data_IF_842912878804
#
_entry.id   IF_842912878804
#
_cell.length_a   1.000
_cell.length_b   1.000
_cell.length_c   1.000
_cell.angle_alpha   90.00
_cell.angle_beta   90.00
_cell.angle_gamma   90.00
#
_symmetry.space_group_name_H-M   'P 1'
#
loop_
_entity.id
_entity.type
_entity.pdbx_description
1 polymer ?
#
# COMPACT_ATOMS: atom_id res chain seq x y z
N UNK A 1 3.18 53.51 16.35
CA UNK A 1 2.35 51.99 17.20
C UNK A 1 2.23 51.16 15.61
N UNK A 2 3.08 50.48 15.51
CA UNK A 2 3.09 49.35 14.22
C UNK A 2 3.36 47.98 14.91
N UNK A 3 2.38 47.47 15.12
CA UNK A 3 2.43 45.41 15.23
C UNK A 3 2.99 44.59 14.15
N UNK A 4 4.13 44.21 14.54
CA UNK A 4 4.84 42.96 13.92
C UNK A 4 3.39 41.98 13.68
N UNK A 5 2.76 41.56 12.82
CA UNK A 5 2.72 40.12 13.12
C UNK A 5 3.71 39.38 12.83
N UNK A 6 3.99 38.68 12.99
CA UNK A 6 4.98 36.75 13.04
C UNK A 6 3.91 36.22 12.88
N UNK A 7 3.52 35.56 11.66
CA UNK A 7 3.00 34.71 10.76
C UNK A 7 3.48 33.22 11.31
N UNK A 8 2.91 32.93 11.82
CA UNK A 8 4.03 31.58 13.00
C UNK A 8 3.68 30.70 11.67
N UNK A 9 4.46 30.13 11.46
CA UNK A 9 4.84 29.08 10.21
C UNK A 9 4.29 27.83 10.84
N UNK A 10 3.24 27.83 11.14
CA UNK A 10 2.73 25.94 11.79
C UNK A 10 3.08 25.07 10.95
N UNK A 11 5.01 24.40 11.32
CA UNK A 11 5.50 23.34 10.75
C UNK A 11 4.47 22.02 10.87
N UNK A 12 3.65 21.44 9.73
CA UNK A 12 3.09 20.24 9.98
C UNK A 12 3.86 19.65 10.23
N UNK A 13 3.98 18.79 11.57
CA UNK A 13 4.46 18.05 11.52
C UNK A 13 3.76 16.61 10.85
N UNK A 14 4.78 15.95 10.08
CA UNK A 14 4.34 15.15 9.32
C UNK A 14 5.12 14.28 10.23
N UNK A 15 4.43 13.52 10.82
CA UNK A 15 4.55 11.99 11.70
C UNK A 15 5.35 11.23 10.40
N UNK A 16 6.40 10.96 10.81
CA UNK A 16 6.92 9.54 9.92
C UNK A 16 6.42 8.54 10.55
N UNK A 17 5.64 8.05 9.77
CA UNK A 17 4.85 6.92 9.60
C UNK A 17 5.13 5.53 9.52
N UNK A 18 5.17 5.15 10.22
CA UNK A 18 6.44 3.50 9.92
C UNK A 18 5.57 2.50 10.41
N UNK A 19 6.21 1.38 8.93
CA UNK A 19 5.63 -0.22 9.24
C UNK A 19 6.23 -0.83 10.49
N UNK A 20 6.03 -1.77 10.77
CA UNK A 20 6.27 -2.94 11.99
C UNK A 20 5.79 -4.11 11.25
N UNK A 21 7.10 -4.94 10.89
CA UNK A 21 6.96 -6.39 10.74
C UNK A 21 7.72 -7.59 11.42
N UNK A 22 6.81 -8.69 11.80
CA UNK A 22 7.00 -9.41 13.03
C UNK A 22 7.65 -10.69 11.83
N UNK A 23 9.16 -11.14 12.52
CA UNK A 23 9.62 -11.95 11.70
C UNK A 23 10.04 -13.15 12.58
N UNK A 24 10.69 -14.40 12.26
CA UNK A 24 11.23 -15.04 12.88
C UNK A 24 12.25 -14.25 13.65
N UNK A 25 13.10 -13.90 13.15
CA UNK A 25 14.21 -13.10 13.56
C UNK A 25 14.06 -11.94 14.98
N UNK A 26 12.53 -11.69 14.63
CA UNK A 26 12.25 -10.15 16.18
C UNK A 26 11.23 -9.72 14.44
N UNK A 27 11.49 -8.23 15.82
CA UNK A 27 10.30 -6.99 14.94
C UNK A 27 11.26 -5.53 13.97
N UNK A 28 11.15 -5.97 13.53
CA UNK A 28 11.30 -4.88 12.68
C UNK A 28 10.57 -3.58 12.47
N UNK A 29 11.36 -2.54 12.47
CA UNK A 29 10.65 -1.23 11.65
C UNK A 29 11.31 -0.55 10.67
N UNK A 30 10.13 0.36 10.04
CA UNK A 30 10.87 0.37 8.85
C UNK A 30 10.24 1.99 8.70
N UNK A 31 10.65 2.91 8.27
CA UNK A 31 9.71 4.07 7.86
C UNK A 31 9.48 4.27 6.71
N UNK A 32 8.90 3.97 5.99
CA UNK A 32 8.23 3.99 4.63
C UNK A 32 6.93 4.30 3.92
N UNK A 33 6.81 5.30 3.13
CA UNK A 33 6.05 6.10 2.45
C UNK A 33 4.56 5.10 1.69
N UNK A 34 4.90 3.81 1.07
CA UNK A 34 4.64 3.05 0.20
C UNK A 34 5.84 1.87 0.22
N UNK A 35 5.07 0.58 -0.24
CA UNK A 35 5.83 -0.86 -0.48
C UNK A 35 4.72 -1.27 -1.09
N UNK A 36 5.46 -2.46 -1.78
CA UNK A 36 4.90 -3.61 -2.45
C UNK A 36 4.92 -5.09 -1.79
N UNK A 37 4.07 -5.57 -2.06
CA UNK A 37 3.63 -7.04 -0.83
C UNK A 37 3.31 -7.95 -2.11
N UNK A 38 4.26 -9.11 -2.71
CA UNK A 38 4.46 -9.88 -3.64
C UNK A 38 4.50 -11.03 -3.08
N UNK A 39 3.72 -12.30 -3.73
CA UNK A 39 3.81 -13.49 -3.45
C UNK A 39 2.98 -14.53 -4.20
N UNK A 40 3.49 -15.54 -4.79
CA UNK A 40 2.99 -16.74 -5.41
C UNK A 40 2.22 -17.41 -4.86
N UNK A 41 0.86 -17.63 -5.54
CA UNK A 41 -0.24 -18.40 -5.21
C UNK A 41 0.02 -20.24 -5.38
N UNK A 42 -0.32 -20.49 -4.22
CA UNK A 42 0.24 -21.77 -3.61
C UNK A 42 -0.02 -22.78 -4.58
N UNK A 43 -1.36 -22.52 -5.20
CA UNK A 43 -1.84 -23.83 -5.88
C UNK A 43 -1.48 -23.10 -7.71
N UNK A 44 -1.99 -22.24 -8.16
CA UNK A 44 -2.28 -21.90 -9.44
C UNK A 44 -0.41 -21.48 -9.55
N UNK A 45 0.61 -21.43 -8.98
CA UNK A 45 1.86 -20.94 -9.10
C UNK A 45 2.11 -19.48 -9.27
N UNK A 46 1.01 -18.52 -9.90
CA UNK A 46 0.64 -17.55 -10.51
C UNK A 46 1.58 -16.14 -8.77
N UNK A 47 2.05 -15.17 -9.72
CA UNK A 47 2.52 -14.43 -9.10
C UNK A 47 1.50 -13.21 -8.72
N UNK A 48 1.15 -12.21 -7.95
CA UNK A 48 0.52 -11.46 -7.66
C UNK A 48 1.35 -10.27 -6.59
N UNK A 49 1.06 -9.27 -6.85
CA UNK A 49 1.21 -8.09 -6.09
C UNK A 49 0.06 -7.28 -5.86
N UNK A 50 0.75 -6.42 -4.84
CA UNK A 50 -0.05 -5.46 -4.07
C UNK A 50 0.92 -4.22 -3.45
N UNK A 51 -0.10 -3.14 -4.12
CA UNK A 51 0.58 -1.93 -3.81
C UNK A 51 0.15 -0.92 -2.45
N UNK A 52 0.79 -0.70 -2.04
CA UNK A 52 0.47 0.06 -0.64
C UNK A 52 1.16 1.19 -0.32
N UNK A 53 0.43 2.05 0.16
CA UNK A 53 0.99 3.69 0.77
C UNK A 53 0.66 3.79 2.08
N UNK A 54 1.41 4.40 2.84
CA UNK A 54 1.07 4.25 4.39
C UNK A 54 0.66 5.89 4.10
N UNK A 55 -0.62 5.94 5.00
CA UNK A 55 -1.04 7.24 5.10
C UNK A 55 -1.63 7.40 6.53
N UNK A 56 -1.87 8.63 7.11
CA UNK A 56 -2.37 8.79 8.75
C UNK A 56 -3.72 7.98 8.95
N UNK A 57 -4.84 7.29 8.16
CA UNK A 57 -5.57 6.92 8.41
C UNK A 57 -5.05 5.44 8.11
N UNK A 58 -3.77 5.17 7.95
CA UNK A 58 -3.60 3.56 7.81
C UNK A 58 -3.23 3.12 6.41
N UNK A 59 -2.52 1.60 6.19
CA UNK A 59 -2.10 1.26 4.82
C UNK A 59 -3.42 1.52 4.34
N UNK A 60 -3.12 2.00 2.99
CA UNK A 60 -4.54 1.94 1.65
C UNK A 60 -3.77 1.30 0.36
N UNK A 61 -4.52 0.16 -0.07
CA UNK A 61 -4.31 -0.41 -1.14
C UNK A 61 -4.46 -0.01 -2.66
N UNK A 62 -3.70 0.44 -2.87
CA UNK A 62 -3.78 1.74 -4.41
C UNK A 62 -3.91 0.82 -5.26
N UNK A 63 -3.31 -0.32 -5.50
CA UNK A 63 -2.79 -1.07 -6.74
C UNK A 63 -2.96 -2.51 -6.68
N UNK A 64 -3.44 -3.62 -6.82
CA UNK A 64 -3.90 -4.86 -7.18
C UNK A 64 -3.28 -5.74 -8.72
N UNK A 65 -2.03 -6.62 -8.65
CA UNK A 65 -1.92 -6.92 -9.93
C UNK A 65 -2.02 -8.65 -10.15
N UNK A 66 -2.26 -9.17 -11.01
CA UNK A 66 -2.17 -10.43 -10.95
C UNK A 66 -1.87 -11.06 -12.54
N UNK A 67 -1.04 -11.82 -12.45
CA UNK A 67 -0.04 -12.24 -13.83
C UNK A 67 -0.92 -13.39 -14.36
N UNK A 68 -1.89 -13.20 -14.86
CA UNK A 68 -3.19 -13.82 -15.93
C UNK A 68 -4.39 -14.27 -15.50
N UNK A 69 -5.11 -15.08 -15.44
CA UNK A 69 -6.31 -15.42 -14.88
C UNK A 69 -6.33 -17.04 -14.75
N UNK A 70 -6.39 -17.40 -13.41
CA UNK A 70 -6.48 -19.13 -12.62
C UNK A 70 -7.73 -19.12 -12.25
N UNK A 71 -8.73 -19.90 -11.59
CA UNK A 71 -9.55 -20.61 -11.20
C UNK A 71 -9.56 -19.94 -9.91
N UNK A 72 -10.81 -18.82 -9.10
CA UNK A 72 -10.87 -18.31 -8.11
C UNK A 72 -9.84 -17.30 -7.83
N UNK A 73 -9.79 -16.83 -9.18
CA UNK A 73 -8.58 -15.71 -9.55
C UNK A 73 -9.17 -14.77 -10.49
N UNK A 74 -10.25 -14.29 -10.62
CA UNK A 74 -10.73 -14.04 -12.20
C UNK A 74 -10.62 -12.48 -11.41
N UNK A 75 -9.80 -11.39 -12.44
CA UNK A 75 -9.90 -10.22 -12.41
C UNK A 75 -11.01 -9.26 -12.22
N UNK A 76 -11.14 -8.44 -11.40
CA UNK A 76 -12.65 -7.78 -11.21
C UNK A 76 -13.04 -7.17 -12.91
N UNK A 77 -13.87 -6.57 -13.50
CA UNK A 77 -14.79 -6.10 -14.65
C UNK A 77 -14.08 -5.10 -14.76
N UNK A 78 -13.40 -4.48 -14.00
CA UNK A 78 -12.60 -3.12 -14.41
C UNK A 78 -10.61 -3.25 -14.28
N UNK A 79 -10.32 -4.07 -14.33
CA UNK A 79 -8.84 -4.98 -14.60
C UNK A 79 -8.58 -4.52 -15.94
N UNK A 80 -7.33 -4.21 -16.02
CA UNK A 80 -7.08 -3.47 -17.41
C UNK A 80 -5.88 -4.52 -17.49
N UNK A 81 -5.84 -5.40 -18.35
CA UNK A 81 -4.23 -6.28 -19.14
C UNK A 81 -3.32 -5.71 -19.50
N UNK A 82 -2.19 -5.39 -19.08
CA UNK A 82 -1.04 -4.81 -20.02
C UNK A 82 0.28 -6.05 -19.39
N UNK A 83 0.98 -6.20 -20.37
CA UNK A 83 2.13 -7.04 -20.14
C UNK A 83 1.84 -8.19 -19.65
N UNK A 84 0.65 -8.91 -19.45
CA UNK A 84 -0.01 -9.94 -18.65
C UNK A 84 -0.21 -10.16 -17.60
N UNK A 85 -0.46 -8.57 -17.34
CA UNK A 85 -0.65 -8.18 -15.62
C UNK A 85 -1.86 -7.62 -15.73
N UNK A 86 -3.25 -8.77 -15.08
CA UNK A 86 -4.47 -7.99 -15.03
C UNK A 86 -4.01 -6.62 -13.85
N UNK A 87 -4.52 -5.28 -14.09
CA UNK A 87 -4.00 -4.55 -12.85
C UNK A 87 -5.25 -3.54 -12.78
N UNK A 88 -5.76 -3.76 -11.19
CA UNK A 88 -6.59 -2.83 -10.66
C UNK A 88 -6.84 -1.92 -9.66
N UNK A 89 -8.10 -1.67 -9.26
CA UNK A 89 -7.59 -0.51 -7.69
C UNK A 89 -8.80 -1.16 -6.86
N UNK A 90 -8.34 -1.71 -5.48
CA UNK A 90 -9.30 -2.22 -4.89
C UNK A 90 -10.29 -1.11 -4.36
N UNK A 91 -11.08 -0.93 -3.84
CA UNK A 91 -12.49 -0.59 -3.25
C UNK A 91 -12.39 -0.97 -1.98
N UNK A 92 -11.10 -0.73 -1.08
CA UNK A 92 -11.10 -1.51 0.25
C UNK A 92 -10.90 0.02 1.67
N UNK A 93 -11.63 -0.28 2.51
CA UNK A 93 -11.01 0.98 3.16
C UNK A 93 -9.56 0.66 3.91
N UNK A 94 -9.05 1.97 4.34
CA UNK A 94 -7.38 1.79 5.27
C UNK A 94 -7.47 0.62 6.03
N UNK A 95 -6.65 -0.34 6.01
CA UNK A 95 -6.22 -1.47 6.94
C UNK A 95 -4.97 -0.55 8.38
N UNK A 96 -5.05 -1.36 9.48
CA UNK A 96 -3.91 -1.03 10.58
C UNK A 96 -2.79 -1.84 10.14
N UNK A 97 -3.01 -3.07 9.74
CA UNK A 97 -2.14 -4.50 9.50
C UNK A 97 -2.66 -5.29 8.20
N UNK A 98 -1.85 -6.14 7.71
CA UNK A 98 -2.11 -7.10 6.40
C UNK A 98 -2.33 -8.19 7.22
#
# INVERSE_FOLDING_TARGET
MAFLEVAAIRRRVVGLMAICITTAGGLMKIAAASFVLSWTHSVEKIPWQEHWSVTDQGLVLTEARIKGSGAGMEPPEDAVLRNGWYSYHPHIPPRRDI
#
